data_IF_276512576134
#
_entry.id   IF_276512576134
#
_cell.length_a   1.000
_cell.length_b   1.000
_cell.length_c   1.000
_cell.angle_alpha   90.00
_cell.angle_beta   90.00
_cell.angle_gamma   90.00
#
_symmetry.space_group_name_H-M   'P 1'
#
loop_
_entity.id
_entity.type
_entity.pdbx_description
1 polymer ?
#
# COMPACT_ATOMS: atom_id res chain seq x y z
N UNK A 1 5.62 -24.18 -10.94
CA UNK A 1 7.00 -23.42 -11.33
C UNK A 1 6.84 -22.33 -11.94
N UNK A 2 5.86 -21.56 -12.54
CA UNK A 2 6.12 -20.47 -12.99
C UNK A 2 5.41 -19.19 -11.87
N UNK A 3 5.19 -19.59 -10.92
CA UNK A 3 4.60 -19.05 -9.68
C UNK A 3 5.69 -18.68 -8.77
N UNK A 4 6.40 -19.96 -8.34
CA UNK A 4 7.87 -19.60 -7.75
C UNK A 4 8.51 -19.03 -7.86
N UNK A 5 9.18 -18.85 -9.26
CA UNK A 5 10.01 -18.39 -10.79
C UNK A 5 9.37 -16.78 -10.39
N UNK A 6 8.11 -16.06 -10.57
CA UNK A 6 8.10 -14.67 -10.11
C UNK A 6 8.01 -14.47 -8.92
N UNK A 7 8.18 -15.36 -7.76
CA UNK A 7 7.88 -14.50 -6.58
C UNK A 7 9.42 -14.63 -5.78
N UNK A 8 10.58 -15.66 -6.16
CA UNK A 8 11.64 -15.44 -5.94
C UNK A 8 12.04 -14.36 -7.33
N UNK A 9 11.73 -13.66 -7.99
CA UNK A 9 12.07 -11.99 -8.09
C UNK A 9 11.71 -11.22 -7.37
N UNK A 10 11.12 -11.02 -6.39
CA UNK A 10 10.90 -9.85 -5.87
C UNK A 10 10.78 -10.02 -4.73
N UNK A 11 11.64 -8.94 -4.27
CA UNK A 11 12.55 -8.52 -3.07
C UNK A 11 12.28 -6.71 -2.99
N UNK A 12 11.49 -7.08 -1.62
CA UNK A 12 10.78 -5.66 -1.20
C UNK A 12 10.17 -5.80 0.55
N UNK A 13 10.10 -4.99 1.10
CA UNK A 13 9.77 -5.18 2.49
C UNK A 13 8.62 -5.44 2.66
N UNK A 14 7.61 -4.72 1.83
CA UNK A 14 5.95 -5.08 1.58
C UNK A 14 5.61 -6.19 0.97
N UNK A 15 6.66 -7.25 0.29
CA UNK A 15 6.78 -8.54 0.06
C UNK A 15 7.12 -9.45 0.59
N UNK A 16 6.29 -10.99 0.86
CA UNK A 16 6.61 -11.31 1.96
C UNK A 16 7.84 -12.56 1.42
N UNK A 17 8.88 -12.49 1.69
CA UNK A 17 10.09 -13.25 1.78
C UNK A 17 10.28 -14.69 1.20
N UNK A 18 10.52 -14.96 -0.15
CA UNK A 18 10.35 -16.57 -0.56
C UNK A 18 11.23 -17.38 -0.03
N UNK A 19 11.77 -18.19 0.77
CA UNK A 19 12.86 -18.90 1.18
C UNK A 19 13.48 -20.10 0.06
N UNK A 20 12.27 -21.18 0.97
CA UNK A 20 12.15 -22.54 0.08
C UNK A 20 11.19 -23.13 -0.76
N UNK A 21 11.20 -24.13 -1.23
CA UNK A 21 10.00 -24.94 -1.81
C UNK A 21 10.63 -26.27 -2.34
N UNK A 22 9.77 -27.44 -2.26
CA UNK A 22 10.18 -28.39 -2.38
C UNK A 22 8.76 -29.31 -3.43
N UNK A 23 8.90 -30.13 -4.27
CA UNK A 23 7.78 -30.66 -5.27
C UNK A 23 7.44 -32.17 -4.43
N UNK A 24 8.19 -32.62 -3.92
CA UNK A 24 8.09 -33.84 -3.14
C UNK A 24 9.03 -34.01 -1.86
N UNK A 25 8.01 -34.09 -0.31
CA UNK A 25 7.06 -33.53 -0.54
C UNK A 25 6.60 -32.37 -1.02
N UNK A 26 5.72 -31.86 -1.05
CA UNK A 26 4.91 -30.83 -1.80
C UNK A 26 5.05 -29.66 -0.24
N UNK A 27 5.89 -28.71 -0.61
CA UNK A 27 5.77 -27.59 0.76
C UNK A 27 6.43 -26.28 0.05
N UNK A 28 6.01 -24.96 0.53
CA UNK A 28 6.41 -23.97 0.61
C UNK A 28 6.84 -23.10 2.08
N UNK A 29 8.07 -22.62 1.77
CA UNK A 29 8.61 -21.85 3.01
C UNK A 29 9.32 -20.63 2.79
N UNK A 30 8.24 -19.73 3.54
CA UNK A 30 8.20 -18.26 3.75
C UNK A 30 8.53 -17.36 4.58
N UNK A 31 9.08 -16.37 5.06
CA UNK A 31 9.02 -15.73 5.99
C UNK A 31 7.88 -15.51 6.89
N UNK A 32 7.76 -15.83 8.15
CA UNK A 32 6.73 -16.43 9.18
C UNK A 32 6.34 -14.93 9.71
N UNK A 33 4.81 -14.57 9.01
CA UNK A 33 4.17 -13.20 9.44
C UNK A 33 3.21 -13.66 10.71
N UNK A 34 2.82 -13.00 11.68
CA UNK A 34 1.81 -13.01 12.45
C UNK A 34 0.20 -13.18 12.52
N UNK A 35 0.18 -12.33 11.44
CA UNK A 35 -1.52 -12.40 11.28
C UNK A 35 -1.76 -11.99 9.59
N UNK A 36 -3.05 -11.85 9.36
CA UNK A 36 -3.16 -11.13 7.78
C UNK A 36 -4.38 -10.43 7.74
N UNK A 37 -4.89 -9.53 6.84
CA UNK A 37 -5.62 -8.16 7.20
C UNK A 37 -7.13 -9.32 6.92
N UNK A 38 -7.21 -10.35 6.90
CA UNK A 38 -8.76 -11.04 6.50
C UNK A 38 -9.15 -11.51 8.40
N UNK A 39 -8.13 -11.34 9.09
CA UNK A 39 -8.25 -11.60 10.75
C UNK A 39 -8.52 -10.30 11.55
N UNK A 40 -8.04 -9.33 10.94
CA UNK A 40 -8.27 -7.76 11.59
C UNK A 40 -9.93 -7.57 11.94
N UNK A 41 -10.08 -6.57 12.79
CA UNK A 41 -11.00 -6.33 13.44
C UNK A 41 -11.55 -4.92 12.05
N UNK A 42 -12.46 -4.55 11.62
CA UNK A 42 -13.06 -3.93 10.98
C UNK A 42 -14.86 -3.00 11.46
N UNK A 43 -14.71 -1.77 10.92
CA UNK A 43 -13.77 -0.86 9.82
C UNK A 43 -13.08 -0.78 11.03
N UNK A 44 -11.72 0.00 10.21
CA UNK A 44 -10.35 0.95 10.76
C UNK A 44 -11.02 1.70 10.79
N UNK A 45 -10.11 2.75 11.61
CA UNK A 45 -9.39 4.24 11.18
C UNK A 45 -9.19 4.40 9.95
N UNK A 46 -9.72 5.67 9.14
CA UNK A 46 -9.28 5.77 7.84
C UNK A 46 -7.88 5.90 7.42
N UNK A 47 -6.93 7.02 8.42
CA UNK A 47 -5.57 7.09 8.04
C UNK A 47 -4.59 5.22 8.57
N UNK A 48 -5.30 4.77 9.27
CA UNK A 48 -4.71 3.26 9.24
C UNK A 48 -4.89 2.48 7.94
N UNK A 49 -6.10 2.80 7.54
CA UNK A 49 -6.59 2.08 6.22
C UNK A 49 -5.51 2.58 4.97
N UNK A 50 -5.38 3.79 5.23
CA UNK A 50 -5.10 4.55 4.12
C UNK A 50 -3.21 4.30 3.88
N UNK A 51 -2.51 3.75 5.37
CA UNK A 51 -1.27 3.52 5.66
C UNK A 51 -0.85 1.96 4.67
N UNK A 52 -2.22 1.43 5.35
CA UNK A 52 -2.16 -0.27 4.69
C UNK A 52 -1.93 0.01 3.20
N UNK A 53 -2.72 0.71 2.52
CA UNK A 53 -2.82 0.69 1.27
C UNK A 53 -1.87 0.99 0.58
N UNK A 54 -1.29 2.32 1.23
CA UNK A 54 0.13 2.95 1.11
C UNK A 54 1.07 1.80 0.68
N UNK A 55 1.42 1.30 1.90
CA UNK A 55 2.67 0.19 2.02
C UNK A 55 2.26 -1.18 0.85
N UNK A 56 0.99 -1.62 0.99
CA UNK A 56 0.51 -2.96 0.04
C UNK A 56 0.93 -2.02 -1.34
N UNK A 57 1.27 -1.12 -2.04
CA UNK A 57 0.73 0.15 -3.30
C UNK A 57 2.27 0.30 -3.58
N UNK A 58 3.49 0.40 -2.72
CA UNK A 58 4.74 0.04 -2.77
C UNK A 58 5.31 -1.19 -3.01
N UNK A 59 4.72 -2.03 -2.19
CA UNK A 59 5.15 -3.68 -2.36
C UNK A 59 4.97 -3.89 -4.70
N UNK A 60 3.42 -3.54 -4.74
CA UNK A 60 3.19 -3.98 -5.85
C UNK A 60 3.19 -3.20 -7.03
N UNK A 61 4.25 -1.97 -6.68
CA UNK A 61 5.01 -1.10 -7.69
C UNK A 61 6.14 -1.77 -8.10
N UNK A 62 6.50 -2.19 -7.00
CA UNK A 62 7.88 -3.08 -7.35
C UNK A 62 8.01 -4.49 -8.22
N UNK A 63 6.87 -4.73 -8.01
CA UNK A 63 6.21 -6.04 -8.90
C UNK A 63 5.78 -5.90 -10.25
N UNK A 64 5.13 -4.67 -10.26
CA UNK A 64 4.50 -3.82 -11.87
C UNK A 64 5.66 -3.53 -12.62
N UNK A 65 7.11 -3.03 -11.88
CA UNK A 65 8.33 -2.43 -12.36
C UNK A 65 8.71 -3.65 -13.22
N UNK A 66 8.85 -5.00 -12.58
CA UNK A 66 8.89 -6.09 -13.56
C UNK A 66 8.39 -6.76 -14.55
N UNK A 67 6.96 -6.16 -15.10
CA UNK A 67 5.92 -6.70 -15.20
C UNK A 67 5.40 -8.01 -15.17
N UNK A 68 5.29 -8.29 -13.29
CA UNK A 68 4.37 -8.78 -12.81
C UNK A 68 3.33 -8.74 -12.09
N UNK A 69 2.28 -8.81 -12.31
CA UNK A 69 1.04 -8.50 -11.83
C UNK A 69 0.81 -9.41 -10.93
N UNK A 70 -0.47 -9.08 -9.56
CA UNK A 70 -0.54 -10.01 -8.52
C UNK A 70 -2.00 -10.80 -9.29
N UNK A 71 -3.05 -10.02 -9.84
CA UNK A 71 -4.51 -10.62 -9.96
C UNK A 71 -5.13 -11.64 -9.43
N UNK A 72 -4.90 -11.74 -8.17
CA UNK A 72 -5.83 -12.25 -7.29
C UNK A 72 -5.55 -11.83 -5.86
N UNK A 73 -5.42 -10.05 -5.68
CA UNK A 73 -5.11 -9.24 -4.43
C UNK A 73 -6.25 -9.65 -3.48
N UNK A 74 -6.09 -9.95 -2.63
CA UNK A 74 -7.43 -10.62 -1.38
C UNK A 74 -6.94 -10.22 0.39
N UNK A 75 -7.80 -9.72 1.22
CA UNK A 75 -6.81 -9.69 2.56
C UNK A 75 -6.59 -10.94 3.17
N UNK A 76 -6.64 -12.04 2.56
CA UNK A 76 -6.22 -13.18 3.25
C UNK A 76 -4.30 -13.26 2.05
N UNK A 77 -4.13 -13.12 1.41
CA UNK A 77 -2.82 -12.53 0.67
C UNK A 77 -2.21 -11.63 0.78
N UNK A 78 -2.71 -10.62 1.59
CA UNK A 78 -2.04 -9.46 2.56
C UNK A 78 -1.69 -10.06 4.09
N UNK A 79 -0.18 -10.46 4.26
CA UNK A 79 -0.21 -11.15 5.68
C UNK A 79 0.34 -9.63 6.00
N UNK A 80 0.74 -9.67 7.73
CA UNK A 80 0.96 -8.71 8.74
C UNK A 80 2.36 -9.17 9.37
N UNK A 81 3.14 -8.84 9.26
CA UNK A 81 4.84 -8.70 10.73
C UNK A 81 4.56 -7.71 11.33
N UNK A 82 4.71 -7.59 12.54
CA UNK A 82 4.31 -6.47 13.43
C UNK A 82 3.84 -5.33 12.98
N UNK A 83 2.74 -5.34 12.13
CA UNK A 83 1.95 -3.96 11.51
C UNK A 83 1.93 -3.74 10.54
N UNK A 84 2.97 -4.66 9.69
CA UNK A 84 3.69 -4.00 8.20
C UNK A 84 2.96 -5.16 7.40
N UNK A 85 2.11 -4.53 6.40
CA UNK A 85 1.55 -5.18 5.72
C UNK A 85 2.74 -5.96 4.94
N UNK A 86 2.52 -7.52 4.15
CA UNK A 86 3.27 -8.07 3.53
C UNK A 86 2.14 -8.49 2.38
N UNK A 87 2.63 -8.75 0.77
CA UNK A 87 1.61 -9.18 -0.02
C UNK A 87 2.74 -10.48 0.08
N UNK A 88 1.42 -11.51 -0.41
CA UNK A 88 1.76 -13.00 -0.42
C UNK A 88 1.21 -13.77 -1.62
N UNK A 89 1.31 -15.43 -1.85
CA UNK A 89 0.66 -16.21 -3.12
C UNK A 89 0.72 -15.46 -4.23
N UNK A 90 1.85 -15.47 -4.58
CA UNK A 90 1.90 -15.03 -6.01
C UNK A 90 1.36 -15.66 -7.72
N UNK A 91 0.96 -16.95 -6.88
CA UNK A 91 0.21 -18.06 -7.38
C UNK A 91 -0.71 -17.82 -8.85
N UNK A 92 -1.33 -16.89 -8.82
CA UNK A 92 -2.47 -16.13 -10.31
C UNK A 92 -1.30 -15.33 -10.94
N UNK A 93 -0.21 -14.90 -10.36
CA UNK A 93 0.78 -13.93 -10.67
C UNK A 93 1.33 -13.91 -12.49
N UNK A 94 0.48 -13.45 -13.16
CA UNK A 94 0.86 -13.00 -14.46
C UNK A 94 2.18 -12.01 -14.69
N UNK A 95 3.22 -12.61 -15.59
CA UNK A 95 3.85 -12.54 -16.72
C UNK A 95 3.26 -12.20 -17.99
N UNK A 96 3.20 -10.22 -18.30
CA UNK A 96 2.91 -10.14 -19.21
C UNK A 96 3.26 -11.00 -20.70
N UNK A 97 2.66 -11.40 -21.45
CA UNK A 97 2.61 -12.46 -22.21
C UNK A 97 1.44 -12.33 -23.30
N UNK A 98 1.87 -12.71 -24.31
CA UNK A 98 0.60 -12.18 -25.12
C UNK A 98 -0.46 -13.40 -25.74
N UNK A 99 -0.31 -14.58 -25.09
CA UNK A 99 -1.23 -15.36 -25.09
C UNK A 99 -2.35 -15.30 -23.80
N UNK A 100 -3.18 -14.30 -24.02
CA UNK A 100 -4.43 -13.72 -22.70
C UNK A 100 -5.45 -15.07 -22.47
N UNK A 101 -4.76 -16.10 -22.13
CA UNK A 101 -5.59 -17.36 -21.48
C UNK A 101 -5.93 -17.03 -19.85
N UNK A 102 -6.75 -16.88 -18.84
CA UNK A 102 -7.40 -16.70 -17.84
C UNK A 102 -8.43 -17.81 -17.46
N UNK A 103 -7.70 -18.77 -17.37
CA UNK A 103 -8.86 -20.42 -16.23
C UNK A 103 -9.74 -19.32 -16.08
N UNK A 104 -11.06 -19.21 -16.19
CA UNK A 104 -11.82 -19.07 -15.12
C UNK A 104 -12.29 -19.92 -14.16
N UNK A 105 -12.26 -19.20 -13.19
CA UNK A 105 -12.27 -19.59 -11.63
C UNK A 105 -11.37 -19.28 -11.08
N UNK A 106 -10.26 -19.35 -11.43
CA UNK A 106 -8.93 -19.21 -10.57
C UNK A 106 -8.82 -18.01 -9.89
N UNK A 107 -9.59 -16.97 -10.01
CA UNK A 107 -9.61 -16.07 -8.89
C UNK A 107 -10.55 -15.71 -8.45
N UNK A 108 -9.85 -14.73 -6.86
CA UNK A 108 -11.12 -14.54 -5.82
C UNK A 108 -12.30 -13.63 -6.04
N UNK A 109 -13.32 -14.19 -6.61
CA UNK A 109 -14.44 -13.58 -7.34
C UNK A 109 -15.11 -12.02 -6.64
N UNK A 110 -15.08 -12.02 -5.13
CA UNK A 110 -15.36 -11.00 -4.69
C UNK A 110 -14.79 -9.63 -4.36
N UNK A 111 -13.35 -9.96 -5.14
CA UNK A 111 -12.10 -8.62 -5.37
C UNK A 111 -12.17 -8.32 -7.08
N UNK A 112 -12.04 -9.68 -7.74
CA UNK A 112 -11.88 -9.36 -8.95
C UNK A 112 -12.32 -8.64 -9.89
N UNK A 113 -11.39 -7.62 -10.75
CA UNK A 113 -11.88 -6.58 -11.34
C UNK A 113 -12.52 -6.91 -12.76
N UNK A 114 -13.34 -6.27 -13.60
CA UNK A 114 -13.94 -6.60 -14.52
C UNK A 114 -13.64 -6.94 -16.00
N UNK A 115 -12.71 -6.54 -15.78
CA UNK A 115 -11.35 -7.26 -17.27
C UNK A 115 -11.21 -8.96 -16.83
N UNK A 116 -11.14 -9.66 -15.64
CA UNK A 116 -11.02 -10.86 -14.94
C UNK A 116 -12.36 -11.84 -15.47
N UNK A 117 -13.72 -10.89 -15.87
CA UNK A 117 -15.00 -11.70 -15.78
C UNK A 117 -15.28 -11.38 -17.30
N UNK A 118 -14.98 -10.07 -18.18
CA UNK A 118 -15.14 -9.67 -19.34
C UNK A 118 -14.11 -8.99 -20.03
N UNK A 119 -13.25 -10.04 -20.33
CA UNK A 119 -11.89 -9.46 -21.14
C UNK A 119 -12.18 -8.52 -22.25
N UNK A 120 -12.95 -9.15 -23.34
CA UNK A 120 -13.62 -8.77 -24.31
C UNK A 120 -13.99 -7.12 -24.57
N UNK A 121 -14.47 -6.93 -23.53
CA UNK A 121 -15.07 -5.84 -23.43
C UNK A 121 -14.09 -4.70 -22.58
N UNK A 122 -13.47 -4.67 -21.48
CA UNK A 122 -12.24 -4.06 -20.64
C UNK A 122 -10.96 -4.29 -21.02
N UNK A 123 -10.64 -5.37 -21.86
CA UNK A 123 -9.85 -5.80 -22.20
C UNK A 123 -8.80 -6.68 -21.43
N UNK A 124 -7.80 -6.72 -21.89
CA UNK A 124 -6.26 -8.16 -20.88
C UNK A 124 -6.01 -7.29 -19.88
N UNK A 125 -5.87 -8.29 -18.58
CA UNK A 125 -5.25 -8.13 -17.27
C UNK A 125 -3.95 -7.66 -17.50
N UNK A 126 -4.10 -5.84 -16.43
CA UNK A 126 -2.55 -5.36 -16.54
C UNK A 126 -2.83 -4.47 -15.17
N UNK A 127 -1.58 -4.27 -14.66
CA UNK A 127 -1.38 -3.25 -13.67
C UNK A 127 -2.64 -3.01 -12.64
N UNK A 128 -3.49 -2.57 -13.46
CA UNK A 128 -4.68 -1.59 -13.13
C UNK A 128 -5.78 -2.61 -12.69
N UNK A 129 -5.59 -3.84 -13.02
CA UNK A 129 -6.33 -4.91 -12.36
C UNK A 129 -6.21 -5.01 -10.70
N UNK A 130 -4.90 -5.14 -10.23
CA UNK A 130 -4.19 -4.92 -9.20
C UNK A 130 -4.75 -3.62 -8.24
N UNK A 131 -4.59 -2.14 -9.08
CA UNK A 131 -5.69 -1.36 -8.61
C UNK A 131 -6.88 -1.32 -8.02
N UNK A 132 -7.84 -1.96 -9.08
CA UNK A 132 -8.96 -2.50 -8.70
C UNK A 132 -9.35 -3.03 -7.18
N UNK A 133 -8.59 -4.50 -7.41
CA UNK A 133 -9.07 -4.88 -6.23
C UNK A 133 -8.03 -4.35 -4.94
N UNK A 134 -7.15 -3.51 -4.86
CA UNK A 134 -6.37 -2.82 -4.20
C UNK A 134 -7.53 -1.54 -3.50
N UNK A 135 -8.56 -1.26 -4.65
CA UNK A 135 -10.10 -0.24 -3.89
C UNK A 135 -10.68 -1.42 -3.40
N UNK A 136 -10.97 -2.25 -3.78
CA UNK A 136 -11.81 -3.15 -3.08
C UNK A 136 -11.34 -3.78 -1.58
N UNK A 137 -10.53 -3.97 -1.59
CA UNK A 137 -9.41 -3.97 0.03
C UNK A 137 -10.14 -2.67 0.75
N UNK A 138 -9.60 -1.35 0.20
CA UNK A 138 -9.54 -0.23 0.81
C UNK A 138 -11.10 -0.34 1.25
N UNK A 139 -12.24 0.11 0.14
CA UNK A 139 -13.64 -0.03 0.63
C UNK A 139 -13.75 -1.12 1.83
N UNK A 140 -13.03 -2.13 1.95
CA UNK A 140 -13.70 -3.33 2.94
C UNK A 140 -13.34 -2.93 4.30
N UNK A 141 -11.79 -2.40 4.43
CA UNK A 141 -10.91 -1.92 5.03
C UNK A 141 -11.59 -0.59 5.90
N UNK A 142 -12.45 0.61 5.21
CA UNK A 142 -13.03 1.15 6.43
C UNK A 142 -14.67 1.33 6.48
N UNK A 143 -15.11 0.12 5.87
CA UNK A 143 -17.03 0.12 5.56
C UNK A 143 -17.20 -1.41 6.53
N UNK A 144 -16.25 -2.24 6.71
CA UNK A 144 -16.19 -3.92 6.98
C UNK A 144 -17.46 -4.39 5.91
N UNK A 145 -17.56 -3.61 4.72
CA UNK A 145 -18.32 -3.96 3.78
C UNK A 145 -17.78 -4.38 2.24
N UNK A 146 -18.16 -5.06 1.48
CA UNK A 146 -17.40 -5.03 0.08
C UNK A 146 -17.94 -4.18 -1.06
N UNK A 147 -18.06 -3.58 -1.72
CA UNK A 147 -18.00 -2.49 -2.46
C UNK A 147 -19.34 -3.31 -3.52
N UNK A 148 -19.34 -4.62 -4.37
CA UNK A 148 -20.33 -5.00 -4.67
C UNK A 148 -20.43 -6.44 -4.33
N UNK A 149 -21.73 -6.96 -4.34
CA UNK A 149 -22.17 -8.15 -3.06
C UNK A 149 -23.37 -8.93 -4.53
N UNK A 150 -23.22 -10.08 -3.76
CA UNK A 150 -25.00 -10.90 -5.11
C UNK A 150 -24.90 -12.08 -3.86
N UNK A 151 -26.01 -12.72 -3.84
CA UNK A 151 -26.21 -14.50 -3.21
C UNK A 151 -25.53 -14.92 -4.10
N UNK A 152 -24.70 -15.25 -5.28
CA UNK A 152 -24.39 -15.90 -6.01
C UNK A 152 -23.29 -15.19 -7.15
N UNK A 153 -22.82 -15.75 -7.33
CA UNK A 153 -21.55 -15.17 -8.62
C UNK A 153 -21.87 -14.89 -9.71
N UNK A 154 -22.68 -15.51 -10.19
CA UNK A 154 -23.45 -14.58 -11.18
C UNK A 154 -23.57 -13.25 -11.38
N UNK A 155 -24.66 -12.57 -9.79
CA UNK A 155 -25.04 -11.63 -9.41
C UNK A 155 -23.88 -10.94 -9.12
N UNK A 156 -22.68 -11.32 -8.04
CA UNK A 156 -21.36 -10.20 -8.00
C UNK A 156 -20.79 -10.06 -9.41
N UNK A 157 -20.23 -11.21 -10.31
CA UNK A 157 -19.91 -10.67 -11.74
C UNK A 157 -20.64 -9.31 -12.30
N UNK A 158 -22.40 -9.16 -12.09
CA UNK A 158 -23.00 -8.37 -12.75
C UNK A 158 -23.01 -7.08 -12.26
N UNK A 159 -22.56 -7.14 -10.65
CA UNK A 159 -22.72 -6.15 -9.84
C UNK A 159 -21.26 -5.30 -10.56
N UNK A 160 -20.59 -6.42 -10.38
CA UNK A 160 -18.72 -6.19 -10.79
C UNK A 160 -18.84 -5.29 -11.88
N UNK A 161 -19.28 -5.69 -12.75
CA UNK A 161 -19.42 -5.14 -14.50
C UNK A 161 -20.15 -3.98 -14.56
N UNK A 162 -21.22 -3.71 -14.00
CA UNK A 162 -22.31 -2.68 -14.43
C UNK A 162 -22.55 -1.69 -13.35
N UNK A 163 -22.24 -2.40 -12.21
CA UNK A 163 -23.13 -1.47 -10.71
C UNK A 163 -21.87 -0.26 -10.81
N UNK A 164 -22.37 0.93 -9.80
CA UNK A 164 -21.63 1.80 -9.13
C UNK A 164 -21.31 1.21 -7.94
N UNK A 165 -20.63 1.11 -6.85
CA UNK A 165 -20.30 0.85 -5.40
C UNK A 165 -21.10 2.10 -4.73
N UNK A 166 -21.77 1.97 -3.93
CA UNK A 166 -21.92 2.46 -2.64
C UNK A 166 -21.10 3.18 -2.15
N UNK A 167 -21.24 4.82 -2.01
CA UNK A 167 -20.04 5.76 -1.63
C UNK A 167 -19.85 5.22 -0.04
N UNK A 168 -18.34 4.96 0.29
CA UNK A 168 -18.31 4.73 1.73
C UNK A 168 -18.67 5.56 2.76
N UNK A 169 -18.51 6.65 2.35
CA UNK A 169 -18.73 7.89 3.11
C UNK A 169 -20.69 7.43 3.77
N UNK A 170 -20.95 7.25 2.91
CA UNK A 170 -22.37 6.73 3.58
C UNK A 170 -22.73 5.70 4.40
N UNK A 171 -21.59 4.67 4.36
CA UNK A 171 -21.57 3.41 5.41
C UNK A 171 -20.74 3.81 6.34
N UNK A 172 -19.94 4.67 6.52
CA UNK A 172 -18.74 5.27 7.49
C UNK A 172 -18.24 6.06 7.33
N UNK A 173 -18.88 7.74 8.12
CA UNK A 173 -19.26 9.00 7.69
C UNK A 173 -17.62 9.59 7.52
N UNK A 174 -16.72 9.09 8.59
CA UNK A 174 -15.48 9.25 8.34
C UNK A 174 -14.67 9.00 7.71
N UNK A 175 -15.32 8.15 6.55
CA UNK A 175 -14.34 7.28 5.08
C UNK A 175 -14.70 8.53 4.09
N UNK A 176 -15.06 9.59 4.10
CA UNK A 176 -15.65 10.87 3.35
C UNK A 176 -13.88 11.56 2.57
N UNK A 177 -12.76 11.51 3.60
CA UNK A 177 -11.74 12.12 2.92
C UNK A 177 -10.87 10.95 2.18
N UNK A 178 -11.41 9.63 2.58
CA UNK A 178 -10.59 8.70 1.59
C UNK A 178 -11.19 7.87 0.62
N UNK A 179 -12.67 8.18 0.86
CA UNK A 179 -13.79 8.06 -0.93
C UNK A 179 -13.30 8.15 -2.15
N UNK A 180 -12.62 9.83 -2.42
CA UNK A 180 -12.12 9.72 -3.84
C UNK A 180 -10.87 8.68 -4.46
N UNK A 181 -10.08 8.63 -3.58
CA UNK A 181 -9.22 7.24 -3.68
C UNK A 181 -9.95 5.91 -4.49
N UNK A 182 -11.09 5.46 -3.36
CA UNK A 182 -11.21 4.21 -3.32
C UNK A 182 -12.03 4.36 -4.15
N UNK A 183 -12.59 4.98 -4.67
CA UNK A 183 -14.12 5.24 -5.91
C UNK A 183 -13.09 5.40 -7.14
N UNK A 184 -12.16 6.11 -7.15
CA UNK A 184 -11.08 6.36 -8.64
C UNK A 184 -10.77 4.80 -8.85
N UNK A 185 -10.46 3.90 -8.26
CA UNK A 185 -9.69 2.52 -7.71
C UNK A 185 -10.50 1.61 -8.51
N UNK A 186 -11.96 1.99 -8.14
CA UNK A 186 -12.86 0.87 -8.47
C UNK A 186 -13.78 1.40 -10.11
N UNK A 187 -13.39 2.24 -10.44
CA UNK A 187 -13.95 2.64 -11.91
C UNK A 187 -13.82 1.40 -12.82
N UNK A 188 -14.94 1.07 -13.23
CA UNK A 188 -14.83 0.03 -14.50
C UNK A 188 -13.66 -0.08 -15.42
N UNK A 189 -14.44 1.50 -15.90
CA UNK A 189 -13.07 1.34 -17.39
C UNK A 189 -11.50 1.41 -16.84
N UNK A 190 -10.70 1.12 -17.35
CA UNK A 190 -9.58 1.25 -16.62
C UNK A 190 -8.66 2.39 -17.07
N UNK A 191 -9.30 3.48 -17.97
CA UNK A 191 -8.59 4.72 -18.00
C UNK A 191 -9.09 6.04 -17.53
N UNK A 192 -10.30 5.27 -16.58
CA UNK A 192 -10.92 6.01 -15.84
C UNK A 192 -9.83 5.60 -14.48
N UNK A 193 -9.51 5.03 -14.18
CA UNK A 193 -8.62 4.64 -12.85
C UNK A 193 -7.37 5.23 -12.79
N UNK A 194 -6.67 5.08 -11.68
CA UNK A 194 -5.12 5.36 -11.62
C UNK A 194 -4.49 5.17 -12.66
N UNK A 195 -3.52 4.90 -13.43
CA UNK A 195 -3.06 4.41 -14.44
C UNK A 195 -1.69 3.82 -14.23
N UNK A 196 -1.07 4.15 -12.73
CA UNK A 196 -0.12 3.45 -12.24
C UNK A 196 -0.28 3.86 -10.55
N UNK A 197 0.19 2.77 -9.85
CA UNK A 197 0.68 2.67 -8.11
C UNK A 197 1.03 4.05 -7.98
N UNK A 198 2.23 4.76 -8.48
CA UNK A 198 2.59 5.98 -7.86
C UNK A 198 1.57 7.02 -7.97
N UNK A 199 0.64 7.27 -9.00
CA UNK A 199 -0.93 8.11 -8.72
C UNK A 199 -1.31 7.91 -7.27
N UNK A 200 -1.59 6.81 -7.28
CA UNK A 200 -2.15 6.51 -5.67
C UNK A 200 -1.68 6.73 -4.72
N UNK A 201 -0.23 6.38 -5.01
CA UNK A 201 0.81 6.69 -3.79
C UNK A 201 0.96 8.30 -3.63
N UNK A 202 0.92 9.07 -4.24
CA UNK A 202 0.92 10.14 -3.99
C UNK A 202 -0.34 10.67 -3.46
N UNK A 203 -1.38 10.72 -4.20
CA UNK A 203 -2.47 11.09 -3.23
C UNK A 203 -2.70 10.64 -1.98
N UNK A 204 -2.15 9.24 -1.12
CA UNK A 204 -2.60 8.68 -0.28
C UNK A 204 -1.19 9.29 0.79
N UNK A 205 0.09 9.93 0.17
CA UNK A 205 0.63 10.04 1.04
C UNK A 205 0.74 11.45 1.22
N UNK A 206 0.04 12.46 0.06
CA UNK A 206 -0.26 13.60 0.89
C UNK A 206 -2.06 13.85 1.47
N UNK A 207 -2.71 12.99 1.62
CA UNK A 207 -3.77 12.56 2.60
C UNK A 207 -3.40 12.39 4.22
N UNK A 208 -2.46 11.30 4.36
CA UNK A 208 -1.71 11.20 5.58
C UNK A 208 -0.76 12.22 5.79
N UNK A 209 -0.03 12.96 4.95
CA UNK A 209 0.69 14.17 5.33
C UNK A 209 0.12 14.87 6.40
N UNK A 210 -1.33 15.60 5.41
CA UNK A 210 -2.16 16.61 5.26
C UNK A 210 -2.58 16.28 6.82
N UNK A 211 -3.14 14.64 6.92
CA UNK A 211 -3.72 14.07 8.52
C UNK A 211 -2.35 14.66 9.72
N UNK A 212 -1.34 14.16 9.14
CA UNK A 212 -0.24 14.02 10.60
C UNK A 212 -0.29 15.98 10.95
N UNK A 213 -0.27 16.49 9.82
CA UNK A 213 0.28 17.75 9.98
C UNK A 213 -0.76 18.85 11.14
N UNK A 214 -2.39 18.07 10.43
CA UNK A 214 -3.30 18.68 11.78
C UNK A 214 -3.02 18.00 13.23
N UNK A 215 -2.46 16.78 13.21
CA UNK A 215 -2.66 15.87 14.35
C UNK A 215 -1.15 16.73 15.35
N UNK A 216 -0.21 16.91 14.53
CA UNK A 216 1.09 17.67 15.18
C UNK A 216 0.70 18.70 15.63
N UNK A 217 -0.47 19.57 14.86
CA UNK A 217 -0.85 21.11 15.15
C UNK A 217 -1.26 20.83 16.59
N UNK A 218 -2.17 20.02 16.38
CA UNK A 218 -3.25 20.15 17.68
C UNK A 218 -2.80 18.52 19.21
N UNK A 219 -1.30 18.76 18.60
CA UNK A 219 -1.17 17.58 19.90
C UNK A 219 -0.50 18.47 21.13
N UNK A 220 -0.86 18.00 22.05
CA UNK A 220 0.03 18.60 23.78
C UNK A 220 1.22 17.75 24.12
N UNK A 221 0.97 16.25 23.85
CA UNK A 221 2.22 15.38 23.95
C UNK A 221 3.27 15.20 23.22
N UNK A 222 4.68 15.49 23.48
CA UNK A 222 5.83 15.28 23.38
C UNK A 222 6.11 14.08 22.53
N UNK A 223 6.00 13.07 23.13
CA UNK A 223 5.91 11.65 22.56
C UNK A 223 4.99 11.41 21.49
N UNK A 224 3.74 11.92 21.27
CA UNK A 224 2.77 11.82 20.07
C UNK A 224 3.52 12.66 19.35
N UNK A 225 4.22 13.54 18.76
CA UNK A 225 4.28 14.83 18.59
C UNK A 225 5.97 13.93 17.49
N UNK A 226 7.02 13.23 18.46
CA UNK A 226 7.69 12.88 17.66
C UNK A 226 7.14 11.29 16.88
N UNK A 227 6.29 10.36 17.48
CA UNK A 227 5.65 9.62 16.55
C UNK A 227 4.82 10.04 15.18
N UNK A 228 4.38 11.22 15.16
CA UNK A 228 3.92 11.69 14.50
C UNK A 228 4.72 12.48 13.09
N UNK A 229 5.94 13.04 13.89
CA UNK A 229 7.33 13.62 12.24
C UNK A 229 8.04 12.32 12.18
N UNK A 230 8.11 11.49 12.91
CA UNK A 230 8.80 9.83 12.34
C UNK A 230 7.50 9.66 10.83
N UNK A 231 6.59 9.35 11.19
CA UNK A 231 5.45 8.83 10.20
C UNK A 231 5.33 9.81 9.69
N UNK A 232 5.56 11.37 9.31
CA UNK A 232 5.71 12.08 8.16
C UNK A 232 6.98 11.93 7.45
N UNK A 233 7.83 11.92 8.18
CA UNK A 233 9.55 11.97 7.42
C UNK A 233 9.38 10.41 6.42
N UNK A 234 8.48 9.28 7.05
CA UNK A 234 8.79 8.40 6.24
C UNK A 234 7.90 8.44 5.09
N UNK A 235 7.10 8.57 5.43
CA UNK A 235 5.70 9.37 4.40
C UNK A 235 6.43 10.09 3.57
N UNK A 236 7.03 11.12 3.24
CA UNK A 236 7.67 12.06 2.28
C UNK A 236 8.77 11.62 1.73
N UNK A 237 9.86 10.82 2.37
CA UNK A 237 10.82 9.91 2.36
C UNK A 237 10.40 9.18 1.23
N UNK A 238 9.70 8.26 1.40
CA UNK A 238 9.20 7.63 0.03
C UNK A 238 8.78 8.52 -1.27
N UNK A 239 8.21 9.33 -1.06
CA UNK A 239 7.80 10.11 -2.24
C UNK A 239 9.21 11.31 -2.26
N UNK A 240 9.89 10.85 -1.97
CA UNK A 240 11.59 11.90 -2.16
C UNK A 240 11.69 12.99 -2.33
N UNK A 241 10.13 13.61 -1.06
CA UNK A 241 10.03 15.15 -1.25
C UNK A 241 10.96 15.41 -0.46
N UNK A 242 12.44 15.60 -0.73
CA UNK A 242 13.60 16.20 0.08
C UNK A 242 12.90 17.84 1.45
N UNK A 243 12.18 18.19 0.48
CA UNK A 243 11.74 19.52 1.65
C UNK A 243 10.82 19.20 2.41
N UNK A 244 9.93 18.42 2.11
CA UNK A 244 8.95 17.91 3.48
C UNK A 244 9.51 17.20 4.10
N UNK A 245 10.56 16.28 3.93
CA UNK A 245 11.38 15.50 4.60
C UNK A 245 12.15 16.72 5.72
N UNK A 246 12.74 17.79 5.06
CA UNK A 246 13.62 18.76 5.96
C UNK A 246 12.60 19.63 6.95
N UNK A 247 11.57 19.82 6.61
CA UNK A 247 10.40 20.72 7.78
C UNK A 247 10.41 19.53 9.00
N UNK A 248 10.00 18.22 8.37
CA UNK A 248 9.53 17.41 9.47
C UNK A 248 10.69 16.65 10.29
N UNK A 249 11.61 16.69 9.84
CA UNK A 249 13.53 16.23 10.83
C UNK A 249 13.66 17.90 11.81
N UNK A 250 13.67 18.96 11.56
CA UNK A 250 13.05 20.17 12.17
C UNK A 250 12.15 20.10 12.94
N UNK A 251 11.17 19.67 12.62
CA UNK A 251 10.02 19.63 13.82
C UNK A 251 10.69 18.62 14.69
N UNK A 252 11.43 17.22 14.42
CA UNK A 252 11.53 16.48 15.33
C UNK A 252 12.69 16.79 15.99
N UNK A 253 13.65 17.30 15.22
CA UNK A 253 14.76 17.76 16.29
C UNK A 253 13.85 18.85 17.44
N UNK A 254 13.31 19.65 17.41
CA UNK A 254 12.64 20.47 18.30
C UNK A 254 12.04 19.69 19.61
N UNK A 255 11.43 17.88 19.44
CA UNK A 255 10.60 17.29 20.08
C UNK A 255 12.15 16.78 21.06
N UNK A 256 13.07 16.26 19.95
CA UNK A 256 14.06 14.67 20.25
C UNK A 256 14.36 15.33 21.55
N UNK A 257 15.04 14.20 22.73
CA UNK A 257 14.55 14.07 24.12
C UNK A 257 16.34 13.85 24.55
N UNK A 258 17.38 13.27 23.86
CA UNK A 258 18.34 12.78 23.51
C UNK A 258 19.38 13.98 23.07
N UNK A 259 20.67 14.36 23.46
CA UNK A 259 21.45 15.33 22.62
C UNK A 259 22.20 14.02 21.89
N UNK A 260 22.09 12.89 21.53
CA UNK A 260 22.96 12.45 20.84
C UNK A 260 22.13 12.06 19.47
N UNK A 261 20.60 11.90 19.73
CA UNK A 261 19.35 11.88 18.77
C UNK A 261 19.39 13.27 18.14
N UNK A 262 19.42 14.33 18.58
CA UNK A 262 19.54 15.82 18.19
C UNK A 262 20.88 15.89 17.27
N UNK A 263 21.82 15.61 17.52
CA UNK A 263 23.27 16.03 16.85
C UNK A 263 23.04 14.64 15.76
N UNK A 264 22.47 13.76 15.72
CA UNK A 264 22.11 12.77 14.44
C UNK A 264 20.86 13.05 13.68
N UNK A 265 20.05 13.65 14.46
CA UNK A 265 18.74 14.25 13.23
C UNK A 265 19.60 15.61 12.63
N UNK A 266 20.24 16.67 13.34
CA UNK A 266 21.43 17.42 12.81
C UNK A 266 22.10 17.52 11.41
N UNK A 267 23.13 16.66 11.55
CA UNK A 267 23.82 15.70 10.83
C UNK A 267 23.04 15.66 9.64
N UNK A 268 21.84 14.97 9.36
CA UNK A 268 20.85 14.57 8.84
C UNK A 268 20.46 15.90 8.15
N UNK A 269 19.57 16.78 8.58
CA UNK A 269 19.33 18.10 7.95
C UNK A 269 20.58 18.56 7.04
N UNK A 270 21.99 19.15 7.68
CA UNK A 270 22.68 19.22 6.66
C UNK A 270 22.72 18.80 5.49
N UNK A 271 23.03 17.08 5.67
CA UNK A 271 23.08 16.18 4.78
C UNK A 271 22.05 16.68 3.47
N UNK A 272 20.43 16.54 3.85
CA UNK A 272 19.31 16.41 3.15
C UNK A 272 19.15 18.01 2.51
N UNK A 273 20.06 19.23 3.29
CA UNK A 273 19.80 20.39 2.28
C UNK A 273 21.23 20.54 1.53
N UNK A 274 22.74 20.06 1.79
CA UNK A 274 23.07 19.70 0.75
C UNK A 274 22.57 19.13 -0.37
N UNK A 275 22.07 17.99 -0.67
CA UNK A 275 21.86 17.17 -1.37
C UNK A 275 20.51 18.03 -2.14
N UNK A 276 19.79 18.47 -1.41
CA UNK A 276 18.76 19.37 -1.86
C UNK A 276 19.07 20.71 -3.00
N UNK A 277 20.23 21.21 -2.25
CA UNK A 277 21.21 22.27 -3.20
C UNK A 277 21.63 21.63 -4.63
N UNK A 278 21.64 20.67 -4.41
CA UNK A 278 22.86 19.72 -5.48
C UNK A 278 21.07 19.24 -6.70
N UNK A 279 20.33 19.67 -6.40
CA UNK A 279 19.17 19.26 -6.85
C UNK A 279 18.77 17.25 -7.03
N UNK A 280 19.27 17.34 -6.29
CA UNK A 280 19.78 15.77 -5.48
C UNK A 280 18.25 15.30 -4.57
N UNK A 281 17.66 14.16 -4.96
CA UNK A 281 16.57 13.84 -4.46
C UNK A 281 17.16 13.26 -3.08
N UNK A 282 15.88 12.89 -1.87
CA UNK A 282 16.57 12.17 -0.87
C UNK A 282 16.57 10.84 -0.88
N UNK A 283 16.44 9.98 -1.81
CA UNK A 283 16.70 8.72 -2.40
C UNK A 283 18.16 8.07 -1.38
N UNK A 284 19.09 8.76 -1.51
CA UNK A 284 20.66 8.24 -0.85
C UNK A 284 20.68 8.55 0.07
N UNK A 285 19.53 9.22 1.20
CA UNK A 285 19.79 9.18 2.62
C UNK A 285 18.68 9.07 3.29
N UNK A 286 17.66 7.93 2.09
CA UNK A 286 16.69 6.81 2.86
C UNK A 286 16.80 5.98 4.08
N UNK A 287 17.73 5.51 3.38
CA UNK A 287 18.64 4.53 4.78
C UNK A 287 18.99 5.03 6.17
N UNK A 288 19.48 6.64 6.23
CA UNK A 288 19.47 7.45 7.75
C UNK A 288 18.18 7.49 7.81
N UNK A 289 17.68 8.17 7.20
CA UNK A 289 16.01 8.40 7.29
C UNK A 289 15.71 7.64 8.17
N UNK A 290 15.33 6.07 7.59
CA UNK A 290 14.91 5.09 8.24
C UNK A 290 15.54 5.03 9.80
N UNK A 291 16.70 4.75 9.79
CA UNK A 291 17.51 5.12 11.29
C UNK A 291 16.82 6.05 12.52
N UNK A 292 16.61 7.31 11.52
CA UNK A 292 15.89 8.39 12.66
C UNK A 292 14.59 7.87 13.41
N UNK A 293 14.02 7.55 12.16
CA UNK A 293 12.37 7.39 12.41
C UNK A 293 12.62 5.73 13.43
N UNK A 294 13.28 4.90 13.15
CA UNK A 294 13.50 3.77 14.30
C UNK A 294 13.80 4.54 15.49
N UNK A 295 14.78 5.44 15.93
CA UNK A 295 14.83 5.96 17.46
C UNK A 295 14.05 7.21 17.87
N UNK A 296 12.87 7.80 16.70
CA UNK A 296 12.19 8.32 17.29
C UNK A 296 10.75 8.09 18.14
N UNK A 297 10.85 6.52 17.35
CA UNK A 297 9.42 5.58 17.61
C UNK A 297 9.55 4.99 19.01
N UNK A 298 11.22 4.77 19.53
CA UNK A 298 11.48 4.42 20.60
C UNK A 298 11.73 5.45 21.64
N UNK A 299 11.09 6.18 21.37
CA UNK A 299 11.10 7.89 22.19
C UNK A 299 12.69 8.99 22.69
N UNK A 300 13.40 9.19 21.81
CA UNK A 300 14.61 9.07 22.13
C UNK A 300 14.32 10.93 22.14
#
# INVERSE_FOLDING_TARGET
KAEIENWRKLDHDNITKFLDYNVYPVYLEMELCNGSLAKIGKPLMVERAAFIILEISRGLSHAHKKKIFHTDLKPSNILLLDDVPKISDWGLSKVQSEDGSSLAGSFSPQYAAPEQYSPEIFGKEDERTDIFQLGTIFYQLVTDKLPFRGDHLTQIKNAIIAESPRPPSEINPEAADVEPFILKCLEKKKQDRYQNLSELQDDLANFLGDDFEKSLTLSRNTLEKLTLCSALIEVFAAQKNAQKCLIYLNNLLAYAVTKEFKEMIKEEIEALEFYSSQGVDCKERIPFLEKIIHRARMGE
#
